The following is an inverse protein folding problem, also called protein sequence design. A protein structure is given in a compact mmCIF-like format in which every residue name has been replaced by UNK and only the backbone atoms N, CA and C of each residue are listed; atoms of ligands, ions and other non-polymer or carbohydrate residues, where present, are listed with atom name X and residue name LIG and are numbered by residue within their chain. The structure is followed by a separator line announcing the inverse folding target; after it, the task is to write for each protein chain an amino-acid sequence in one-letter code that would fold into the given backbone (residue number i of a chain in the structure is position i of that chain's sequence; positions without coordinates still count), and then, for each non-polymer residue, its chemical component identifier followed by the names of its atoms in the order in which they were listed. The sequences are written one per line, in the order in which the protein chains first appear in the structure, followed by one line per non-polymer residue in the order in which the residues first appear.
data_IF_927688817131
#
_entry.id   IF_927688817131
#
_cell.length_a   1.000
_cell.length_b   1.000
_cell.length_c   1.000
_cell.angle_alpha   90.00
_cell.angle_beta   90.00
_cell.angle_gamma   90.00
#
_symmetry.space_group_name_H-M   'P 1'
#
loop_
_entity.id
_entity.type
_entity.pdbx_description
1 polymer ?
#
# COMPACT_ATOMS: atom_id res chain seq x y z
N UNK A 1 18.49 11.13 -2.72
CA UNK A 1 17.68 9.96 -3.52
C UNK A 1 17.20 8.53 -2.25
N UNK A 2 18.22 8.43 -1.14
CA UNK A 2 18.42 7.52 -0.45
C UNK A 2 17.19 8.29 0.52
N UNK A 3 17.74 9.72 0.91
CA UNK A 3 16.32 10.37 2.17
C UNK A 3 15.07 10.25 1.97
N UNK A 4 14.81 10.71 0.51
CA UNK A 4 13.58 11.03 0.13
C UNK A 4 12.75 9.88 0.12
N UNK A 5 13.40 8.16 -0.41
CA UNK A 5 12.99 7.15 -0.02
C UNK A 5 12.62 6.46 1.47
N UNK A 6 13.86 6.69 2.20
CA UNK A 6 13.41 6.52 3.37
C UNK A 6 12.45 7.22 4.67
N UNK A 7 12.21 8.65 3.79
CA UNK A 7 11.04 9.77 4.24
C UNK A 7 10.31 8.95 3.42
N UNK A 8 9.31 8.77 2.36
CA UNK A 8 8.53 7.42 2.12
C UNK A 8 8.15 6.15 2.93
N UNK A 9 9.17 5.47 3.20
CA UNK A 9 9.07 4.27 4.15
C UNK A 9 8.57 4.67 5.37
N UNK A 10 8.83 6.10 5.59
CA UNK A 10 8.35 6.35 7.18
C UNK A 10 7.20 6.60 6.82
N UNK A 11 6.53 7.53 6.09
CA UNK A 11 5.59 7.58 6.15
C UNK A 11 4.47 7.06 5.68
N UNK A 12 4.77 5.40 4.97
CA UNK A 12 3.78 4.50 4.46
C UNK A 12 3.64 3.87 5.53
N UNK A 13 4.33 3.69 6.75
CA UNK A 13 4.66 3.05 8.06
C UNK A 13 3.50 3.86 9.09
N UNK A 14 3.48 4.87 9.21
CA UNK A 14 2.69 6.11 9.54
C UNK A 14 1.02 5.41 9.29
N UNK A 15 1.06 5.53 7.92
CA UNK A 15 -0.02 5.40 7.46
C UNK A 15 -0.94 4.09 7.78
N UNK A 16 -0.24 2.99 7.57
CA UNK A 16 -0.66 1.68 7.80
C UNK A 16 -0.77 1.85 9.08
N UNK A 17 -0.02 2.25 10.15
CA UNK A 17 -0.69 2.93 11.84
C UNK A 17 -2.24 2.98 11.56
N UNK A 18 -2.26 3.98 10.92
CA UNK A 18 -3.35 4.86 10.81
C UNK A 18 -4.80 4.24 10.32
N UNK A 19 -4.38 2.96 9.13
CA UNK A 19 -5.66 2.76 8.66
C UNK A 19 -6.08 1.00 9.40
N UNK A 20 -5.16 0.21 9.63
CA UNK A 20 -5.74 -0.91 10.35
C UNK A 20 -5.78 -0.63 11.41
N UNK A 21 -5.61 0.02 12.45
CA UNK A 21 -6.58 -0.42 14.00
C UNK A 21 -8.24 0.02 13.82
N UNK A 22 -8.77 1.31 12.90
CA UNK A 22 -10.19 1.65 12.81
C UNK A 22 -10.63 0.39 11.70
N UNK A 23 -9.74 0.00 10.83
CA UNK A 23 -10.16 -1.24 9.92
C UNK A 23 -10.51 -2.72 10.57
N UNK A 24 -9.19 -2.85 11.62
CA UNK A 24 -9.43 -4.03 12.42
C UNK A 24 -10.36 -4.27 13.66
N UNK A 25 -10.68 -2.76 14.09
CA UNK A 25 -11.24 -3.29 15.78
C UNK A 25 -12.72 -2.58 15.20
N UNK A 26 -13.37 -1.65 14.48
CA UNK A 26 -14.32 -1.16 13.62
C UNK A 26 -15.24 -1.39 12.11
N UNK A 27 -13.84 -2.12 11.25
CA UNK A 27 -14.16 -2.05 9.87
C UNK A 27 -14.75 -1.02 9.33
N UNK A 28 -14.09 -0.14 9.67
CA UNK A 28 -13.85 1.29 9.35
C UNK A 28 -13.01 1.67 8.18
N UNK A 29 -13.41 2.15 6.96
CA UNK A 29 -12.43 2.35 6.08
C UNK A 29 -12.22 4.02 5.74
N UNK A 30 -11.10 4.02 6.06
CA UNK A 30 -10.32 5.64 6.36
C UNK A 30 -10.00 5.48 4.46
N UNK A 31 -10.74 5.94 3.76
CA UNK A 31 -10.50 6.28 2.40
C UNK A 31 -9.64 7.30 2.17
N UNK A 32 -9.64 8.47 2.39
CA UNK A 32 -8.52 9.13 2.59
C UNK A 32 -6.74 8.88 3.15
N UNK A 33 -6.93 8.25 3.58
CA UNK A 33 -5.55 7.18 3.95
C UNK A 33 -5.37 6.44 3.36
N UNK A 34 -6.37 5.62 2.74
CA UNK A 34 -5.99 4.81 1.84
C UNK A 34 -5.28 5.60 0.75
N UNK A 35 -6.03 6.61 0.04
CA UNK A 35 -5.85 7.53 -1.01
C UNK A 35 -4.45 7.82 -0.68
N UNK A 36 -3.70 8.82 0.40
CA UNK A 36 -2.76 8.97 0.34
C UNK A 36 -1.76 8.12 0.28
N UNK A 37 -2.05 6.34 0.53
CA UNK A 37 -1.36 5.67 0.79
C UNK A 37 -0.45 5.22 -1.07
N UNK A 38 -1.81 5.29 -1.71
CA UNK A 38 -1.81 5.30 -2.87
C UNK A 38 -0.42 6.41 -3.92
N UNK A 39 -0.84 7.88 -2.92
CA UNK A 39 0.09 8.49 -3.36
C UNK A 39 2.12 8.18 -3.37
N UNK A 40 1.88 7.92 -2.08
CA UNK A 40 3.19 7.77 -1.60
C UNK A 40 3.87 6.03 -2.10
N UNK A 41 2.73 4.90 -2.77
CA UNK A 41 3.33 4.41 -3.58
C UNK A 41 3.74 4.82 -4.99
N UNK A 42 3.59 5.76 -5.77
CA UNK A 42 3.42 6.14 -6.85
C UNK A 42 4.55 6.74 -6.75
N UNK A 43 4.68 8.00 -5.74
CA UNK A 43 6.16 8.43 -5.45
C UNK A 43 7.63 7.25 -4.95
N UNK A 44 6.94 6.05 -4.64
CA UNK A 44 8.11 4.88 -4.28
C UNK A 44 9.01 4.57 -5.97
N UNK A 45 7.32 4.52 -6.42
CA UNK A 45 7.43 3.37 -7.99
C UNK A 45 8.57 4.53 -8.90
N UNK A 46 8.37 5.69 -8.68
CA UNK A 46 8.96 6.66 -9.70
C UNK A 46 10.26 7.04 -9.14
N UNK A 47 10.73 7.29 -7.84
CA UNK A 47 11.91 7.00 -7.38
C UNK A 47 12.80 6.04 -7.58
N UNK A 48 12.08 4.80 -7.58
CA UNK A 48 12.82 3.51 -8.20
C UNK A 48 12.91 2.67 -9.43
N UNK A 49 12.52 3.60 -10.36
CA UNK A 49 12.42 3.81 -11.73
C UNK A 49 13.55 3.23 -12.34
N UNK A 50 14.44 2.12 -12.45
CA UNK A 50 15.32 1.91 -13.19
C UNK A 50 16.54 1.46 -11.97
N UNK A 51 15.92 0.82 -10.61
CA UNK A 51 16.76 0.82 -9.36
C UNK A 51 16.17 -0.68 -9.11
N UNK A 52 16.33 -2.01 -9.58
CA UNK A 52 16.11 -2.94 -8.71
C UNK A 52 15.89 -3.34 -7.18
N UNK A 53 16.01 -2.39 -6.37
CA UNK A 53 16.32 -2.87 -5.05
C UNK A 53 15.22 -2.02 -3.99
N UNK A 54 14.42 -2.72 -3.82
CA UNK A 54 13.71 -1.74 -2.48
C UNK A 54 13.95 -2.26 -1.69
N UNK A 55 13.46 -1.87 -0.43
CA UNK A 55 14.13 -2.08 1.05
C UNK A 55 13.48 -3.35 1.35
N UNK A 56 14.68 -4.38 2.51
CA UNK A 56 13.45 -5.41 2.40
C UNK A 56 12.47 -5.18 3.56
N UNK A 57 12.51 -4.01 4.69
CA UNK A 57 11.89 -3.42 5.20
C UNK A 57 10.69 -2.37 4.97
N UNK A 58 10.64 -2.22 3.59
CA UNK A 58 9.71 -1.68 2.96
C UNK A 58 8.70 -2.71 2.16
N UNK A 59 9.06 -3.91 1.65
CA UNK A 59 8.86 -4.98 0.87
C UNK A 59 7.86 -5.78 2.12
N UNK A 60 8.63 -5.97 3.37
CA UNK A 60 7.60 -6.57 4.62
C UNK A 60 6.36 -5.83 4.91
N UNK A 61 6.40 -4.77 5.22
CA UNK A 61 5.59 -3.61 5.74
C UNK A 61 4.43 -3.61 4.70
N UNK A 62 4.51 -3.63 3.29
CA UNK A 62 3.34 -3.80 2.24
C UNK A 62 2.92 -4.88 2.42
N UNK A 63 3.90 -5.97 2.22
CA UNK A 63 3.35 -7.40 2.28
C UNK A 63 2.10 -7.77 3.73
N UNK A 64 2.39 -6.99 4.71
CA UNK A 64 2.06 -6.86 5.99
C UNK A 64 1.04 -6.17 5.64
N UNK A 65 0.51 -5.18 5.41
CA UNK A 65 -0.20 -4.73 5.14
C UNK A 65 -1.54 -4.99 3.97
N UNK A 66 -0.88 -4.94 2.95
CA UNK A 66 -1.85 -6.27 1.90
C UNK A 66 -2.83 -7.03 2.81
N UNK A 67 -2.29 -8.14 3.19
CA UNK A 67 -2.61 -9.62 3.82
C UNK A 67 -3.58 -8.64 4.79
N UNK A 68 -3.25 -7.89 5.83
CA UNK A 68 -4.02 -7.50 6.87
C UNK A 68 -5.48 -7.03 6.56
N UNK A 69 -5.04 -5.83 5.28
CA UNK A 69 -6.43 -4.99 4.68
C UNK A 69 -7.48 -6.09 3.78
N UNK A 70 -6.85 -6.99 3.50
CA UNK A 70 -7.77 -8.08 2.53
C UNK A 70 -8.14 -8.99 3.44
N UNK A 71 -7.67 -9.46 4.47
CA UNK A 71 -8.33 -9.99 5.67
C UNK A 71 -9.46 -9.15 6.28
N UNK A 72 -9.36 -8.31 6.34
CA UNK A 72 -10.53 -7.41 7.22
C UNK A 72 -11.49 -7.42 5.86
N UNK A 73 -11.49 -6.75 5.14
CA UNK A 73 -11.97 -6.68 3.76
C UNK A 73 -13.36 -7.69 3.35
N UNK A 74 -12.58 -8.98 3.32
CA UNK A 74 -12.99 -10.46 3.70
C UNK A 74 -14.78 -10.59 4.58
N UNK A 75 -14.54 -9.54 5.63
CA UNK A 75 -15.57 -9.59 6.95
C UNK A 75 -16.39 -8.25 6.49
N UNK A 76 -16.05 -7.51 5.74
CA UNK A 76 -16.98 -6.23 5.89
C UNK A 76 -17.98 -6.32 4.48
N UNK A 77 -19.44 -6.47 4.61
CA UNK A 77 -20.28 -6.39 3.76
C UNK A 77 -19.88 -6.02 2.26
N UNK A 78 -20.17 -7.04 1.13
CA UNK A 78 -19.34 -6.53 -0.36
C UNK A 78 -20.09 -5.58 -0.90
N UNK A 79 -19.09 -4.50 -0.72
CA UNK A 79 -19.56 -3.12 -2.03
C UNK A 79 -18.45 -2.74 -2.77
N UNK A 80 -19.10 -2.57 -3.90
CA UNK A 80 -18.34 -2.58 -5.40
C UNK A 80 -17.28 -1.49 -4.72
N UNK A 81 -17.24 -0.49 -3.99
CA UNK A 81 -16.39 0.30 -3.34
C UNK A 81 -14.99 -0.63 -2.47
N UNK A 82 -15.07 -1.48 -2.22
CA UNK A 82 -14.36 -2.56 -1.15
C UNK A 82 -13.63 -3.06 -2.24
N UNK A 83 -14.18 -3.67 -3.17
CA UNK A 83 -13.50 -4.47 -4.39
C UNK A 83 -12.33 -3.84 -5.30
N UNK A 84 -13.33 -2.49 -5.58
CA UNK A 84 -12.25 -1.23 -6.27
C UNK A 84 -11.05 -1.02 -5.44
N UNK A 85 -11.29 -0.58 -4.17
CA UNK A 85 -10.02 -0.29 -3.01
C UNK A 85 -8.91 -1.46 -3.11
N UNK A 86 -9.97 -3.00 -3.27
CA UNK A 86 -8.70 -3.90 -2.85
C UNK A 86 -7.85 -4.41 -4.20
N UNK A 87 -8.91 -4.08 -5.12
CA UNK A 87 -7.33 -4.02 -6.75
C UNK A 87 -6.68 -3.22 -6.84
N UNK A 88 -6.96 -2.26 -6.45
CA UNK A 88 -6.28 -0.89 -6.37
C UNK A 88 -5.27 -1.04 -5.44
N UNK A 89 -5.21 -1.58 -4.33
CA UNK A 89 -4.20 -1.64 -3.26
C UNK A 89 -3.46 -2.76 -3.67
N UNK A 90 -4.31 -4.08 -4.67
CA UNK A 90 -3.01 -5.04 -5.17
C UNK A 90 -2.09 -4.55 -6.39
N UNK A 91 -2.97 -3.96 -7.01
CA UNK A 91 -2.27 -3.38 -8.21
C UNK A 91 -1.01 -2.52 -8.00
N UNK A 92 -1.16 -1.55 -7.10
CA UNK A 92 0.02 -0.49 -6.45
C UNK A 92 1.30 -1.19 -5.51
N UNK A 93 0.64 -2.22 -4.80
CA UNK A 93 1.45 -2.49 -3.74
C UNK A 93 2.61 -3.64 -5.15
N UNK A 94 2.16 -4.54 -6.00
CA UNK A 94 3.01 -5.01 -7.25
C UNK A 94 3.44 -4.33 -7.82
N UNK A 95 3.04 -3.05 -8.26
CA UNK A 95 3.66 -2.20 -9.40
C UNK A 95 4.96 -1.40 -8.76
N UNK A 96 4.98 -1.07 -7.34
CA UNK A 96 5.72 -0.79 -6.35
C UNK A 96 6.89 -2.12 -6.16
N UNK A 97 6.93 -2.98 -6.00
CA UNK A 97 7.60 -3.95 -6.03
C UNK A 97 8.54 -4.55 -6.96
N UNK A 98 7.42 -3.98 -8.21
CA UNK A 98 8.24 -5.08 -9.76
C UNK A 98 7.95 -3.83 -11.08
N UNK A 99 8.99 -3.48 -10.93
CA UNK A 99 9.25 -2.32 -12.51
C UNK A 99 8.81 -2.87 -13.39
N UNK A 100 8.36 -4.55 -13.78
CA UNK A 100 8.09 -4.78 -15.07
C UNK A 100 6.57 -5.52 -14.92
N UNK A 101 6.04 -4.77 -13.80
CA UNK A 101 4.29 -5.50 -14.22
C UNK A 101 3.33 -5.22 -15.12
N UNK A 102 3.91 -3.76 -15.46
CA UNK A 102 3.01 -3.35 -17.23
C UNK A 102 4.03 -3.00 -17.89
N UNK A 103 5.19 -3.85 -18.07
CA UNK A 103 6.03 -3.85 -19.66
C UNK A 103 5.71 -5.36 -20.26
N UNK A 104 4.85 -5.80 -20.72
CA UNK A 104 4.61 -6.54 -21.62
C UNK A 104 3.08 -7.30 -21.42
#
# INVERSE_FOLDING_TARGET
MSDQLELLEDLIGKTIIKILPPLRAKKEILFDEFMEMFVYLENVKELLNGQNIISRSLSYKLFLFYFEVNKQFSYIQDSNQIKELQQRLFIAIVSTLNDNYLTN
#
